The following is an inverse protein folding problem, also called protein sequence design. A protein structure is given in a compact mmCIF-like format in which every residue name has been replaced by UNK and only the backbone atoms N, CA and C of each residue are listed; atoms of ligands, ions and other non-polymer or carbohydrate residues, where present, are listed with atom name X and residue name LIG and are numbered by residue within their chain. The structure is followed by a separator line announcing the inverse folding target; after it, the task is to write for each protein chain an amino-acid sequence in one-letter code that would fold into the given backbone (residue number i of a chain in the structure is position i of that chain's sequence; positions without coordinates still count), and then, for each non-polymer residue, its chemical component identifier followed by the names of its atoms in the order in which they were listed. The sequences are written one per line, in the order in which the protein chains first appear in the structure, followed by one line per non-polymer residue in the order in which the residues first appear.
data_IF_637201824539
#
_entry.id   IF_637201824539
#
_cell.length_a   1.000
_cell.length_b   1.000
_cell.length_c   1.000
_cell.angle_alpha   90.00
_cell.angle_beta   90.00
_cell.angle_gamma   90.00
#
_symmetry.space_group_name_H-M   'P 1'
#
loop_
_entity.id
_entity.type
_entity.pdbx_description
1 polymer ?
#
# COMPACT_ATOMS: atom_id res chain seq x y z
N UNK A 1 25.91 4.27 -4.56
CA UNK A 1 24.84 3.38 -4.84
C UNK A 1 23.65 3.77 -4.25
N UNK A 2 22.37 4.27 -5.13
CA UNK A 2 20.97 3.96 -4.81
C UNK A 2 20.47 3.09 -5.41
N UNK A 3 19.95 2.16 -4.40
CA UNK A 3 19.08 0.64 -4.60
C UNK A 3 17.81 1.01 -3.32
N UNK A 4 17.56 1.74 -3.37
CA UNK A 4 16.66 2.19 -2.30
C UNK A 4 16.16 1.49 -1.32
N UNK A 5 17.06 1.44 -0.17
CA UNK A 5 17.02 0.75 0.84
C UNK A 5 16.65 1.47 2.21
N UNK A 6 16.74 2.78 1.69
CA UNK A 6 16.26 4.24 3.01
C UNK A 6 14.97 3.97 2.72
N UNK A 7 14.12 3.82 2.21
CA UNK A 7 12.70 4.26 2.12
C UNK A 7 11.77 4.97 3.15
N UNK A 8 11.32 6.19 3.44
CA UNK A 8 10.75 6.70 3.92
C UNK A 8 8.93 6.78 3.81
N UNK A 9 8.05 6.17 4.10
CA UNK A 9 6.79 6.88 3.79
C UNK A 9 6.39 8.46 3.90
N UNK A 10 6.51 8.93 2.97
CA UNK A 10 5.72 10.40 3.15
C UNK A 10 4.29 10.17 2.99
N UNK A 11 3.51 9.78 2.36
CA UNK A 11 1.94 9.35 2.28
C UNK A 11 1.19 8.09 2.17
N UNK A 12 0.21 7.95 2.92
CA UNK A 12 -0.38 6.56 2.41
C UNK A 12 -2.01 7.22 2.14
N UNK A 13 -2.14 7.03 1.68
CA UNK A 13 -3.92 7.33 0.95
C UNK A 13 -4.33 6.33 0.63
N UNK A 14 -5.59 6.09 0.90
CA UNK A 14 -6.53 4.94 0.75
C UNK A 14 -7.48 5.47 -0.98
N UNK A 15 -7.33 4.78 -1.87
CA UNK A 15 -7.59 4.38 -2.96
C UNK A 15 -9.00 3.96 -3.19
N UNK A 16 -8.92 2.85 -2.52
CA UNK A 16 -10.32 2.05 -2.98
C UNK A 16 -10.57 1.38 -1.68
N UNK A 17 -11.63 0.75 -1.64
CA UNK A 17 -12.19 -0.35 -0.42
C UNK A 17 -13.29 -1.04 -1.47
N UNK A 18 -12.89 -2.79 -1.27
CA UNK A 18 -13.90 -3.42 -1.81
C UNK A 18 -13.83 -4.47 -0.56
N UNK A 19 -15.12 -5.20 -0.75
CA UNK A 19 -16.18 -6.47 0.13
C UNK A 19 -15.93 -7.29 -0.99
N UNK A 20 -15.37 -8.28 -0.50
CA UNK A 20 -15.05 -9.40 -1.27
C UNK A 20 -15.71 -10.67 -0.63
N UNK A 21 -17.10 -11.33 -1.17
CA UNK A 21 -17.84 -12.38 -0.43
C UNK A 21 -17.14 -13.54 -0.98
N UNK A 22 -16.49 -14.16 0.20
CA UNK A 22 -15.82 -15.85 -0.14
C UNK A 22 -16.99 -16.66 -0.05
N UNK A 23 -16.40 -17.73 -0.22
CA UNK A 23 -17.65 -18.92 -0.16
C UNK A 23 -17.59 -19.64 1.24
N UNK A 24 -17.04 -19.03 1.90
CA UNK A 24 -17.48 -19.97 3.08
C UNK A 24 -17.95 -19.06 4.44
N UNK A 25 -18.59 -17.94 3.77
CA UNK A 25 -19.11 -16.86 4.57
C UNK A 25 -18.10 -15.57 5.64
N UNK A 26 -16.70 -15.99 5.09
CA UNK A 26 -16.07 -14.99 5.78
C UNK A 26 -16.44 -13.30 4.04
N UNK A 27 -16.31 -12.93 5.13
CA UNK A 27 -16.22 -11.11 4.02
C UNK A 27 -14.58 -11.05 4.09
N UNK A 28 -13.96 -10.65 2.49
CA UNK A 28 -12.34 -10.05 2.72
C UNK A 28 -12.81 -8.85 2.09
N UNK A 29 -12.29 -7.52 3.07
CA UNK A 29 -12.11 -6.12 2.63
C UNK A 29 -10.57 -6.28 1.73
N UNK A 30 -10.86 -5.55 0.39
CA UNK A 30 -9.49 -5.41 -0.28
C UNK A 30 -9.59 -3.85 -0.11
N UNK A 31 -8.58 -3.31 -0.01
CA UNK A 31 -8.35 -2.19 0.29
C UNK A 31 -6.82 -1.77 -0.52
N UNK A 32 -6.79 -0.56 -1.34
CA UNK A 32 -5.93 -0.35 -2.04
C UNK A 32 -5.79 0.94 -1.82
N UNK A 33 -3.89 0.70 -1.36
CA UNK A 33 -3.36 2.29 -0.96
C UNK A 33 -2.12 2.61 -2.08
N UNK A 34 -2.56 3.84 -2.26
CA UNK A 34 -0.92 4.49 -2.37
C UNK A 34 -0.37 5.21 -2.00
N UNK A 35 0.85 5.05 -1.96
CA UNK A 35 1.95 4.84 -0.72
C UNK A 35 3.14 5.91 -1.45
N UNK A 36 2.93 6.96 -1.26
CA UNK A 36 4.44 8.08 -1.31
C UNK A 36 5.84 7.87 -0.63
N UNK A 37 6.45 7.05 -1.10
CA UNK A 37 7.97 7.10 -0.01
C UNK A 37 9.17 7.84 -1.29
N UNK A 38 9.37 8.14 -0.30
CA UNK A 38 11.04 9.52 -0.33
C UNK A 38 12.41 8.53 0.22
N UNK A 39 13.45 8.29 -0.86
CA UNK A 39 14.45 8.25 -0.15
C UNK A 39 15.14 8.92 0.43
N UNK A 40 15.88 8.78 1.76
CA UNK A 40 16.62 9.47 2.33
C UNK A 40 17.76 9.57 1.59
N UNK A 41 18.29 8.97 1.15
CA UNK A 41 19.92 8.94 0.99
C UNK A 41 20.39 10.00 -1.09
N UNK A 42 19.35 9.51 -1.85
CA UNK A 42 19.10 10.40 -3.06
C UNK A 42 18.14 11.66 -3.40
N UNK A 43 17.17 11.50 -1.95
CA UNK A 43 15.78 12.37 -2.54
C UNK A 43 14.56 12.21 -3.22
N UNK A 44 14.83 11.07 -4.02
CA UNK A 44 14.20 10.56 -4.90
C UNK A 44 12.59 10.13 -4.20
N UNK A 45 12.13 10.59 -4.81
CA UNK A 45 10.03 10.69 -4.39
C UNK A 45 9.56 9.31 -5.60
N UNK A 46 8.74 8.70 -5.12
CA UNK A 46 7.78 7.13 -6.48
C UNK A 46 6.56 6.95 -5.20
N UNK A 47 5.70 6.54 -6.22
CA UNK A 47 4.14 6.13 -5.30
C UNK A 47 4.18 4.80 -5.79
N UNK A 48 4.09 3.72 -4.40
CA UNK A 48 3.55 2.31 -5.53
C UNK A 48 2.37 2.21 -4.75
N UNK A 49 1.56 1.13 -5.39
CA UNK A 49 0.36 0.80 -4.54
C UNK A 49 0.16 -0.71 -3.83
N UNK A 50 -0.14 -0.50 -2.94
CA UNK A 50 -0.23 -1.69 -1.71
C UNK A 50 -1.45 -2.08 -1.71
N UNK A 51 -1.82 -3.54 -2.13
CA UNK A 51 -2.94 -3.86 -1.56
C UNK A 51 -2.74 -4.38 0.28
N UNK A 52 -3.99 -3.83 0.79
CA UNK A 52 -4.08 -4.62 2.24
C UNK A 52 -5.13 -5.96 1.79
N UNK A 53 -5.19 -6.87 2.44
CA UNK A 53 -6.29 -7.91 2.70
C UNK A 53 -6.84 -7.93 4.30
N UNK A 54 -8.27 -8.16 4.52
CA UNK A 54 -8.74 -7.62 5.68
C UNK A 54 -9.49 -8.93 5.64
N UNK A 55 -9.67 -10.07 6.77
CA UNK A 55 -10.86 -11.25 7.26
C UNK A 55 -11.46 -10.59 8.16
N UNK A 56 -12.56 -10.31 8.25
CA UNK A 56 -13.84 -10.22 8.96
C UNK A 56 -14.26 -11.98 9.72
#
# INVERSE_FOLDING_TARGET
MCDHKSKRVQKKVKLSEEEIPCAYAATQTRIVFQVTYRCDDCGENWTEEKEEWRSL
#
